data_IF_997942356735
#
_entry.id   IF_997942356735
#
_cell.length_a   1.000
_cell.length_b   1.000
_cell.length_c   1.000
_cell.angle_alpha   90.00
_cell.angle_beta   90.00
_cell.angle_gamma   90.00
#
_symmetry.space_group_name_H-M   'P 1'
#
loop_
_entity.id
_entity.type
_entity.pdbx_description
1 polymer ?
#
# COMPACT_ATOMS: atom_id res chain seq x y z
N UNK A 1 -10.39 14.85 -10.55
CA UNK A 1 -9.40 16.10 -9.72
C UNK A 1 -9.13 16.00 -9.07
N UNK A 2 -10.20 15.57 -7.95
CA UNK A 2 -9.50 15.61 -6.60
C UNK A 2 -9.53 14.40 -5.94
N UNK A 3 -9.90 13.34 -6.78
CA UNK A 3 -9.71 12.07 -6.81
C UNK A 3 -8.26 11.97 -6.94
N UNK A 4 -8.00 12.29 -8.27
CA UNK A 4 -6.63 12.02 -8.71
C UNK A 4 -5.36 12.50 -7.46
N UNK A 5 -5.57 13.51 -7.18
CA UNK A 5 -4.69 14.16 -6.40
C UNK A 5 -4.70 13.43 -4.83
N UNK A 6 -5.53 12.77 -4.28
CA UNK A 6 -5.85 12.20 -3.47
C UNK A 6 -5.03 10.47 -3.56
N UNK A 7 -5.03 10.07 -4.67
CA UNK A 7 -4.85 9.02 -5.01
C UNK A 7 -3.25 9.21 -5.48
N UNK A 8 -2.72 10.25 -5.72
CA UNK A 8 -1.76 10.49 -5.91
C UNK A 8 -1.02 10.33 -4.69
N UNK A 9 -1.41 11.18 -3.86
CA UNK A 9 -0.87 11.37 -2.11
C UNK A 9 -0.78 9.51 -1.28
N UNK A 10 -1.54 9.06 -1.25
CA UNK A 10 -2.01 7.51 -1.23
C UNK A 10 -0.52 6.78 -1.88
N UNK A 11 -0.62 7.33 -3.51
CA UNK A 11 0.81 5.90 -3.56
C UNK A 11 1.84 6.07 -3.89
N UNK A 12 2.31 8.00 -3.30
CA UNK A 12 3.48 8.26 -2.75
C UNK A 12 3.38 7.71 -0.87
N UNK A 13 2.88 7.54 -0.61
CA UNK A 13 2.01 6.84 0.74
C UNK A 13 2.49 5.79 0.85
N UNK A 14 2.21 4.57 -0.05
CA UNK A 14 2.61 3.59 -0.32
C UNK A 14 3.98 3.33 -0.28
N UNK A 15 4.82 3.91 -1.30
CA UNK A 15 6.40 4.08 -1.14
C UNK A 15 6.87 4.21 -0.26
N UNK A 16 6.26 5.64 0.47
CA UNK A 16 7.36 5.92 1.50
C UNK A 16 7.04 4.95 3.04
N UNK A 17 6.29 4.40 2.64
CA UNK A 17 6.16 3.73 4.35
C UNK A 17 6.72 2.11 4.17
N UNK A 18 6.48 1.74 2.56
CA UNK A 18 7.27 0.58 2.15
C UNK A 18 9.18 0.83 2.54
N UNK A 19 9.09 1.74 2.60
CA UNK A 19 10.61 1.90 2.44
C UNK A 19 10.71 2.23 4.04
N UNK A 20 10.16 3.02 5.07
CA UNK A 20 10.64 3.64 6.12
C UNK A 20 9.52 3.50 7.36
N UNK A 21 8.52 2.57 6.96
CA UNK A 21 7.90 2.26 7.65
C UNK A 21 6.97 3.12 8.10
N UNK A 22 5.75 2.98 8.58
CA UNK A 22 4.81 4.09 9.46
C UNK A 22 5.00 5.16 10.10
N UNK A 23 6.07 4.37 11.52
CA UNK A 23 6.45 5.35 12.60
C UNK A 23 7.37 6.30 11.67
N UNK A 24 8.33 5.84 10.81
CA UNK A 24 9.37 6.84 9.92
C UNK A 24 8.93 8.11 9.09
N UNK A 25 7.40 7.90 9.06
CA UNK A 25 7.16 8.87 7.84
C UNK A 25 6.54 10.13 8.27
N UNK A 26 7.34 11.31 7.58
CA UNK A 26 6.60 12.40 7.92
C UNK A 26 5.41 13.03 6.75
N UNK A 27 4.47 13.58 7.47
CA UNK A 27 3.24 14.05 6.30
C UNK A 27 4.12 15.22 5.26
N UNK A 28 4.86 15.90 5.96
CA UNK A 28 5.77 16.38 4.91
C UNK A 28 6.79 16.44 3.60
N UNK A 29 7.48 14.87 4.43
CA UNK A 29 7.78 14.27 3.19
C UNK A 29 7.03 13.84 1.78
N UNK A 30 5.41 13.58 2.14
CA UNK A 30 5.06 12.46 1.36
C UNK A 30 4.26 13.84 0.74
N UNK A 31 3.96 14.81 0.93
CA UNK A 31 3.43 16.29 0.29
C UNK A 31 4.57 16.99 -0.67
N UNK A 32 5.57 16.79 0.24
CA UNK A 32 6.93 17.18 -1.01
C UNK A 32 7.06 16.49 -2.08
N UNK A 33 6.91 15.24 -2.06
CA UNK A 33 7.02 13.90 -2.95
C UNK A 33 5.58 14.45 -3.71
N UNK A 34 4.56 14.20 -3.42
CA UNK A 34 3.36 14.80 -4.55
C UNK A 34 3.03 16.20 -4.78
N UNK A 35 4.39 16.93 -4.51
CA UNK A 35 4.04 18.51 -4.97
C UNK A 35 2.63 19.17 -4.32
N UNK A 36 2.38 18.93 -2.88
CA UNK A 36 0.94 19.07 -2.89
C UNK A 36 1.08 20.14 -1.12
N UNK A 37 0.58 21.06 -1.05
CA UNK A 37 0.74 21.78 -0.20
C UNK A 37 -0.09 21.34 1.04
N UNK A 38 0.36 21.25 2.19
CA UNK A 38 0.27 21.01 3.78
C UNK A 38 -1.58 21.38 3.55
N UNK A 39 -2.08 22.29 3.24
CA UNK A 39 -3.87 22.79 3.14
C UNK A 39 -4.39 21.53 2.86
N UNK A 40 -3.27 20.77 1.11
CA UNK A 40 -4.71 20.22 0.90
C UNK A 40 -4.51 18.87 1.39
N UNK A 41 -3.41 18.51 1.84
CA UNK A 41 -3.55 17.44 2.56
C UNK A 41 -4.79 17.27 3.81
N UNK A 42 -5.09 18.16 4.51
CA UNK A 42 -5.90 17.94 5.63
C UNK A 42 -7.19 18.00 5.15
N UNK A 43 -7.44 18.63 3.64
CA UNK A 43 -8.66 18.36 2.82
C UNK A 43 -8.96 16.93 2.46
N UNK A 44 -8.47 16.24 2.72
CA UNK A 44 -8.68 15.02 1.93
C UNK A 44 -8.43 13.92 3.27
N UNK A 45 -7.58 14.14 4.08
CA UNK A 45 -7.42 13.57 5.36
C UNK A 45 -7.56 14.22 6.59
N UNK A 46 -8.11 13.56 7.50
CA UNK A 46 -8.57 14.17 8.95
C UNK A 46 -6.77 14.08 9.40
N UNK A 47 -6.19 12.84 9.81
CA UNK A 47 -4.74 13.14 10.42
C UNK A 47 -4.19 12.05 9.67
N UNK A 48 -2.71 11.85 10.61
CA UNK A 48 -1.85 10.97 10.09
C UNK A 48 -2.34 9.47 10.30
N UNK A 49 -3.11 9.60 11.23
CA UNK A 49 -4.15 7.95 11.47
C UNK A 49 -4.88 7.66 10.21
N UNK A 50 -5.99 8.67 10.06
CA UNK A 50 -6.63 8.32 8.97
C UNK A 50 -6.13 8.15 7.49
N UNK A 51 -4.66 8.83 7.32
CA UNK A 51 -3.93 8.80 6.38
C UNK A 51 -3.35 7.61 5.77
N UNK A 52 -3.28 6.46 7.06
CA UNK A 52 -2.21 5.78 7.38
C UNK A 52 -3.27 4.51 6.92
N UNK A 53 -4.53 4.95 7.51
CA UNK A 53 -5.50 3.59 7.45
C UNK A 53 -5.77 3.51 5.79
N UNK A 54 -6.38 5.33 5.31
CA UNK A 54 -6.69 5.13 3.69
C UNK A 54 -5.42 4.57 2.96
N UNK A 55 -3.81 4.59 3.15
CA UNK A 55 -3.18 3.72 2.19
C UNK A 55 -2.89 2.37 2.40
N UNK A 56 -3.31 1.46 3.55
CA UNK A 56 -3.63 0.59 4.05
C UNK A 56 -4.36 0.18 2.95
N UNK A 57 -5.74 0.63 2.76
CA UNK A 57 -6.99 0.15 1.93
C UNK A 57 -6.35 0.16 0.46
N UNK A 58 -5.92 1.33 0.16
CA UNK A 58 -5.40 1.49 -1.12
C UNK A 58 -4.39 0.63 -2.16
N UNK A 59 -3.36 -0.04 -1.22
CA UNK A 59 -2.65 -0.83 -1.40
C UNK A 59 -3.13 -2.40 -1.46
N UNK A 60 -3.88 -2.50 -0.51
CA UNK A 60 -5.06 -4.02 -0.94
C UNK A 60 -5.50 -3.78 -1.89
N UNK A 61 -6.58 -2.77 -2.01
CA UNK A 61 -7.18 -2.69 -3.36
C UNK A 61 -6.54 -2.87 -4.72
N UNK A 62 -5.01 -1.97 -4.66
CA UNK A 62 -3.88 -2.66 -6.03
C UNK A 62 -3.73 -3.83 -5.94
N UNK A 63 -2.90 -4.87 -4.41
CA UNK A 63 -2.24 -5.71 -4.54
C UNK A 63 -3.45 -7.06 -5.27
N UNK A 64 -4.95 -6.84 -4.53
CA UNK A 64 -6.22 -7.87 -5.57
C UNK A 64 -6.18 -7.72 -6.39
N UNK A 65 -6.39 -6.28 -6.85
CA UNK A 65 -6.34 -6.03 -8.49
C UNK A 65 -4.99 -6.78 -9.30
N UNK A 66 -3.97 -6.42 -8.92
CA UNK A 66 -2.61 -7.33 -9.44
C UNK A 66 -2.44 -8.52 -9.23
N UNK A 67 -3.01 -9.44 -7.89
CA UNK A 67 -3.43 -10.63 -8.18
C UNK A 67 -4.32 -11.47 -8.98
N UNK A 68 -5.77 -10.52 -8.93
CA UNK A 68 -6.73 -10.82 -9.74
C UNK A 68 -6.54 -11.09 -11.58
N UNK A 69 -5.32 -10.33 -11.59
CA UNK A 69 -4.94 -10.02 -13.09
C UNK A 69 -4.66 -10.80 -13.71
N UNK A 70 -3.52 -11.95 -13.36
CA UNK A 70 -3.32 -12.80 -13.36
C UNK A 70 -4.03 -13.95 -13.04
N UNK A 71 -5.00 -14.03 -11.59
CA UNK A 71 -5.57 -15.28 -12.15
C UNK A 71 -7.21 -15.82 -12.71
N UNK A 72 -7.60 -14.47 -13.45
CA UNK A 72 -8.49 -14.01 -14.50
C UNK A 72 -7.89 -14.48 -15.95
N UNK A 73 -6.69 -14.68 -16.20
CA UNK A 73 -5.95 -15.13 -17.30
C UNK A 73 -6.71 -16.92 -17.92
N UNK A 74 -8.21 -16.96 -18.04
CA UNK A 74 -8.10 -18.02 -18.68
C UNK A 74 -7.77 -19.17 -20.02
N UNK A 75 -6.65 -18.25 -20.55
CA UNK A 75 -5.88 -18.79 -21.80
C UNK A 75 -4.53 -19.69 -21.11
N UNK A 76 -4.50 -19.76 -19.80
CA UNK A 76 -3.59 -20.78 -19.52
C UNK A 76 -4.34 -21.53 -18.25
N UNK A 77 -3.65 -22.87 -17.68
CA UNK A 77 -4.34 -23.12 -16.60
C UNK A 77 -4.25 -23.03 -15.51
N UNK A 78 -5.00 -23.23 -14.27
CA UNK A 78 -5.05 -22.97 -13.24
C UNK A 78 -3.47 -22.37 -12.54
N UNK A 79 -2.89 -24.04 -12.65
CA UNK A 79 -1.48 -23.82 -12.07
C UNK A 79 -0.47 -22.96 -12.79
N UNK A 80 -0.62 -22.97 -13.96
CA UNK A 80 0.35 -22.05 -14.51
C UNK A 80 -0.17 -20.61 -14.37
N UNK A 81 -1.47 -20.11 -13.66
CA UNK A 81 -1.57 -18.81 -13.67
C UNK A 81 -0.79 -18.12 -12.37
N UNK A 82 -0.95 -19.51 -11.35
CA UNK A 82 0.09 -19.35 -10.18
C UNK A 82 1.13 -19.23 -10.56
N UNK A 83 2.20 -19.96 -10.92
CA UNK A 83 3.58 -19.60 -11.29
C UNK A 83 3.62 -18.53 -12.18
N UNK A 84 2.83 -18.21 -12.79
CA UNK A 84 3.10 -17.06 -13.75
C UNK A 84 3.02 -15.85 -12.82
N UNK A 85 2.52 -15.56 -11.28
CA UNK A 85 2.03 -14.60 -10.80
C UNK A 85 3.43 -14.83 -9.37
N UNK A 86 3.95 -15.80 -8.89
CA UNK A 86 5.26 -15.96 -8.25
C UNK A 86 6.34 -15.83 -9.41
N UNK A 87 6.43 -15.81 -10.28
CA UNK A 87 7.82 -15.48 -11.43
C UNK A 87 7.28 -13.71 -11.11
N UNK A 88 6.20 -13.01 -11.28
CA UNK A 88 6.12 -11.71 -11.28
C UNK A 88 6.87 -11.00 -10.10
N UNK A 89 6.04 -11.64 -9.40
CA UNK A 89 6.02 -11.52 -7.63
C UNK A 89 7.91 -11.21 -7.56
N UNK A 90 8.74 -12.18 -7.83
CA UNK A 90 10.10 -12.81 -7.75
C UNK A 90 11.12 -11.51 -8.71
N UNK A 91 10.20 -11.50 -9.87
CA UNK A 91 11.30 -10.21 -10.28
C UNK A 91 10.86 -8.90 -9.84
N UNK A 92 9.72 -8.60 -8.98
CA UNK A 92 9.53 -7.18 -9.01
C UNK A 92 10.60 -7.05 -7.26
N UNK A 93 10.79 -8.06 -6.39
CA UNK A 93 11.53 -8.16 -5.50
C UNK A 93 13.28 -7.58 -5.84
N UNK A 94 13.42 -8.76 -6.80
CA UNK A 94 14.56 -8.52 -7.36
C UNK A 94 15.05 -7.87 -8.07
N UNK A 95 14.12 -6.47 -8.33
CA UNK A 95 14.21 -5.44 -9.16
C UNK A 95 14.70 -4.27 -7.69
N UNK A 96 14.03 -4.18 -6.87
CA UNK A 96 14.05 -3.83 -5.65
C UNK A 96 14.84 -4.42 -4.97
N UNK A 97 15.88 -5.07 -5.04
CA UNK A 97 17.08 -5.27 -4.47
C UNK A 97 16.56 -5.52 -3.35
N UNK A 98 15.20 -6.98 -2.98
CA UNK A 98 14.47 -6.69 -2.02
C UNK A 98 14.35 -5.61 -0.46
N UNK A 99 14.65 -4.42 -0.88
CA UNK A 99 14.67 -3.51 -0.01
C UNK A 99 13.16 -2.96 0.53
N UNK A 100 11.97 -3.52 -0.44
CA UNK A 100 11.12 -3.49 0.03
C UNK A 100 9.86 -4.24 0.33
N UNK A 101 9.94 -4.54 1.22
CA UNK A 101 8.79 -5.49 2.06
C UNK A 101 7.24 -5.73 1.30
N UNK A 102 6.73 -6.25 2.02
CA UNK A 102 4.79 -6.43 1.75
C UNK A 102 4.19 -4.94 2.70
N UNK A 103 3.67 -4.73 2.28
CA UNK A 103 2.97 -2.94 3.25
C UNK A 103 2.50 -3.70 4.19
N UNK A 104 1.44 -4.43 4.19
CA UNK A 104 0.22 -5.09 5.00
C UNK A 104 1.26 -6.24 6.14
N UNK A 105 2.28 -6.90 5.77
CA UNK A 105 2.89 -7.66 6.87
C UNK A 105 3.78 -6.53 7.24
N UNK A 106 4.56 -5.56 6.60
CA UNK A 106 5.76 -4.57 7.43
C UNK A 106 4.75 -3.83 8.52
N UNK A 107 3.26 -3.16 7.84
CA UNK A 107 2.54 -2.82 8.86
C UNK A 107 1.74 -3.10 10.18
N UNK A 108 1.36 -4.52 9.93
CA UNK A 108 0.86 -5.46 10.72
C UNK A 108 2.26 -5.89 11.85
N UNK A 109 3.38 -6.05 11.91
CA UNK A 109 4.32 -6.02 12.19
C UNK A 109 4.81 -4.99 13.29
N UNK A 110 4.98 -3.68 12.18
CA UNK A 110 4.59 -2.25 13.19
C UNK A 110 3.72 -1.93 14.12
N UNK A 111 2.43 -2.01 13.50
CA UNK A 111 1.07 -1.56 14.27
C UNK A 111 -0.58 -2.38 14.58
N UNK A 112 0.44 -3.57 14.18
CA UNK A 112 -0.91 -4.65 14.84
C UNK A 112 -0.89 -4.69 16.33
N UNK A 113 0.15 -4.33 17.18
CA UNK A 113 -0.43 -4.60 18.41
C UNK A 113 -0.71 -3.12 18.79
N UNK A 114 -1.11 -2.23 18.46
CA UNK A 114 -1.41 -1.00 18.65
C UNK A 114 -3.45 -1.08 19.20
N UNK A 115 -4.03 -0.44 19.75
CA UNK A 115 -5.41 -0.27 19.78
C UNK A 115 -6.09 0.71 18.83
N UNK A 116 -6.86 0.45 17.99
CA UNK A 116 -7.85 1.42 17.09
C UNK A 116 -7.70 1.10 16.03
N UNK A 117 -8.18 2.01 14.83
CA UNK A 117 -8.54 1.37 13.70
C UNK A 117 -7.27 0.65 12.98
N UNK A 118 -6.34 0.59 13.33
CA UNK A 118 -4.88 -0.14 12.41
C UNK A 118 -5.02 -1.37 12.71
N UNK A 119 -5.38 -1.80 13.81
CA UNK A 119 -5.50 -3.17 14.39
C UNK A 119 -7.22 -4.02 13.53
N UNK A 120 -7.91 -2.94 13.64
CA UNK A 120 -9.74 -3.94 12.99
C UNK A 120 -8.73 -3.86 11.30
N UNK A 121 -8.53 -2.71 10.81
CA UNK A 121 -8.21 -2.55 9.43
C UNK A 121 -7.47 -3.91 8.59
N UNK A 122 -6.15 -3.90 9.53
CA UNK A 122 -4.98 -5.23 9.30
C UNK A 122 -6.13 -6.50 9.67
N UNK A 123 -6.47 -7.02 10.36
CA UNK A 123 -7.27 -7.88 10.55
C UNK A 123 -8.07 -8.18 9.75
N UNK A 124 -8.79 -7.33 9.21
CA UNK A 124 -9.84 -7.45 8.13
C UNK A 124 -9.21 -7.65 6.46
N UNK A 125 -8.02 -7.17 6.22
CA UNK A 125 -6.88 -7.30 5.27
C UNK A 125 -6.58 -8.76 5.37
N UNK A 126 -6.33 -9.73 6.40
CA UNK A 126 -5.90 -10.54 6.48
C UNK A 126 -6.91 -11.29 6.51
N UNK A 127 -7.67 -11.81 7.06
CA UNK A 127 -9.07 -12.50 6.83
C UNK A 127 -10.01 -12.88 5.80
#
# INVERSE_FOLDING_TARGET
>A
MKTEVRNRILDIGIKVIAKKGYNGIGIMEVLNEAETPKGSFYHYFKNKEDFGVQVIKRYSENTLAYINSFLENTNIGPLQRIFTLFEDVQKTYVKNEFKEGCLLGNSSTELGGQKGCFSTVLEHEFM
#
